data_IF_595660584673
#
_entry.id   IF_595660584673
#
_cell.length_a   1.000
_cell.length_b   1.000
_cell.length_c   1.000
_cell.angle_alpha   90.00
_cell.angle_beta   90.00
_cell.angle_gamma   90.00
#
_symmetry.space_group_name_H-M   'P 1'
#
loop_
_entity.id
_entity.type
_entity.pdbx_description
1 polymer ?
#
# COMPACT_ATOMS: atom_id res chain seq x y z
N UNK A 1 3.11 28.47 16.24
CA UNK A 1 3.98 27.49 16.00
C UNK A 1 5.20 28.45 16.52
N UNK A 2 5.89 29.27 15.92
CA UNK A 2 7.12 30.08 16.47
C UNK A 2 6.49 30.49 18.02
N UNK A 3 5.64 31.28 18.58
CA UNK A 3 5.68 31.39 19.91
C UNK A 3 5.28 30.73 20.84
N UNK A 4 5.29 29.52 20.58
CA UNK A 4 5.26 28.50 21.93
C UNK A 4 3.60 28.66 22.64
N UNK A 5 3.12 29.23 21.76
CA UNK A 5 1.45 29.65 22.63
C UNK A 5 0.50 29.15 21.13
N UNK A 6 -0.46 28.58 22.32
CA UNK A 6 -1.82 28.49 21.53
C UNK A 6 -3.44 29.13 22.15
N UNK A 7 -4.09 29.88 21.63
CA UNK A 7 -4.90 30.96 21.96
C UNK A 7 -6.56 29.86 21.80
N UNK A 8 -6.87 29.39 23.19
CA UNK A 8 -8.01 28.57 23.40
C UNK A 8 -9.43 29.81 23.17
N UNK A 9 -9.92 29.41 22.38
CA UNK A 9 -11.04 29.88 22.39
C UNK A 9 -12.31 29.55 23.53
N UNK A 10 -12.86 30.22 24.31
CA UNK A 10 -14.15 30.21 25.33
C UNK A 10 -15.04 30.89 25.35
N UNK A 11 -16.08 29.84 25.41
CA UNK A 11 -17.68 30.36 25.33
C UNK A 11 -17.66 30.68 23.54
N UNK A 12 -19.25 30.57 23.25
CA UNK A 12 -20.11 30.41 21.62
C UNK A 12 -20.34 31.89 21.08
N UNK A 13 -20.30 32.13 20.33
CA UNK A 13 -20.81 33.67 19.51
C UNK A 13 -20.44 35.03 19.88
N UNK A 14 -20.53 35.81 19.67
CA UNK A 14 -19.78 37.38 20.08
C UNK A 14 -19.39 37.58 21.23
N UNK A 15 -19.54 36.64 22.27
CA UNK A 15 -18.81 37.34 23.37
C UNK A 15 -17.74 35.90 23.68
N UNK A 16 -16.99 35.30 22.67
CA UNK A 16 -16.20 34.24 22.87
C UNK A 16 -15.15 35.11 23.23
N UNK A 17 -14.13 34.63 23.87
CA UNK A 17 -12.94 35.08 24.51
C UNK A 17 -11.78 34.46 23.75
N UNK A 18 -10.86 34.97 23.40
CA UNK A 18 -9.39 33.85 23.35
C UNK A 18 -8.35 34.18 24.58
N UNK A 19 -8.37 33.18 24.75
CA UNK A 19 -7.47 32.81 26.44
C UNK A 19 -5.77 32.31 25.86
N UNK A 20 -4.81 33.20 25.68
CA UNK A 20 -3.46 32.60 25.42
C UNK A 20 -2.72 31.80 26.52
N UNK A 21 -2.50 30.43 25.77
CA UNK A 21 -1.69 29.36 27.01
C UNK A 21 -0.37 29.62 26.60
N UNK A 22 0.96 29.45 27.33
CA UNK A 22 2.13 29.56 27.10
C UNK A 22 2.12 28.33 26.64
N UNK A 23 3.03 27.77 26.06
CA UNK A 23 3.68 26.28 25.64
C UNK A 23 5.31 25.97 26.08
N UNK A 24 5.17 24.86 27.12
CA UNK A 24 6.80 25.14 26.66
C UNK A 24 7.54 24.91 25.37
N UNK A 25 8.76 24.40 25.21
CA UNK A 25 9.26 24.28 23.93
C UNK A 25 9.41 22.56 23.68
N UNK A 26 8.86 22.78 22.11
CA UNK A 26 8.38 21.17 21.82
C UNK A 26 8.64 21.44 20.50
N UNK A 27 9.32 19.78 20.07
CA UNK A 27 9.02 19.57 18.43
C UNK A 27 8.23 19.16 17.85
N UNK A 28 7.68 19.98 16.75
CA UNK A 28 6.45 19.44 16.21
C UNK A 28 6.32 18.13 14.75
N UNK A 29 6.38 17.18 15.29
CA UNK A 29 6.36 16.13 14.05
C UNK A 29 4.78 15.85 13.22
N UNK A 30 4.74 16.14 11.99
CA UNK A 30 3.62 15.55 11.08
C UNK A 30 4.15 14.70 10.08
N UNK A 31 2.94 13.69 9.98
CA UNK A 31 3.26 12.80 8.51
C UNK A 31 1.44 13.23 8.02
N UNK A 32 1.46 13.02 7.05
CA UNK A 32 0.49 12.61 6.09
C UNK A 32 1.00 12.06 4.70
N UNK A 33 -0.46 11.75 4.17
CA UNK A 33 0.24 10.80 2.40
C UNK A 33 -0.42 12.00 1.43
N UNK A 34 -1.08 13.29 1.98
CA UNK A 34 -1.15 14.10 0.75
C UNK A 34 -0.65 15.50 1.29
N UNK A 35 0.59 15.77 0.93
CA UNK A 35 1.57 16.96 1.51
C UNK A 35 0.83 17.89 0.72
N UNK A 36 0.55 17.53 -0.38
CA UNK A 36 -0.55 18.99 -1.25
C UNK A 36 -1.55 19.53 -0.62
N UNK A 37 -2.11 18.85 -0.01
CA UNK A 37 -3.53 19.02 0.86
C UNK A 37 -3.15 20.26 1.97
N UNK A 38 -1.81 20.15 2.82
CA UNK A 38 -1.74 21.31 3.33
C UNK A 38 -1.25 22.79 2.91
N UNK A 39 -2.32 23.71 3.49
CA UNK A 39 -2.03 24.93 3.48
C UNK A 39 -0.31 25.52 3.22
N UNK A 40 -0.09 26.13 2.10
CA UNK A 40 1.55 26.99 2.39
C UNK A 40 1.95 27.41 3.70
N UNK A 41 1.12 28.22 3.89
CA UNK A 41 1.40 28.72 5.90
C UNK A 41 2.20 27.91 6.51
N UNK A 42 0.80 26.58 6.78
CA UNK A 42 1.26 25.37 7.71
C UNK A 42 2.73 24.86 7.03
N UNK A 43 2.62 24.46 5.98
CA UNK A 43 3.86 23.52 5.23
C UNK A 43 5.54 24.60 5.65
N UNK A 44 5.32 26.08 5.29
CA UNK A 44 6.77 26.86 5.22
C UNK A 44 7.08 26.59 7.03
N UNK A 45 6.11 26.51 7.83
CA UNK A 45 6.38 26.49 9.08
C UNK A 45 7.34 24.98 9.73
N UNK A 46 7.09 24.29 9.15
CA UNK A 46 8.46 23.33 9.07
C UNK A 46 9.36 23.31 8.68
N UNK A 47 10.34 23.45 9.68
CA UNK A 47 11.89 23.48 9.19
C UNK A 47 12.16 22.61 8.18
N UNK A 48 11.68 20.99 7.64
CA UNK A 48 12.45 20.00 7.35
C UNK A 48 11.19 19.07 7.16
N UNK A 49 11.51 18.38 5.45
CA UNK A 49 10.14 17.84 4.91
C UNK A 49 11.11 16.53 4.67
N UNK A 50 10.66 15.33 4.82
CA UNK A 50 11.11 14.09 4.58
C UNK A 50 10.33 13.27 3.66
N UNK A 51 10.73 12.58 3.00
CA UNK A 51 9.78 11.40 2.20
C UNK A 51 10.13 10.64 2.16
N UNK A 52 9.12 9.68 2.82
CA UNK A 52 9.25 8.24 3.03
C UNK A 52 9.26 7.36 1.59
N UNK A 53 10.21 6.46 1.69
CA UNK A 53 9.91 5.86 0.08
C UNK A 53 9.67 4.19 0.55
N UNK A 54 8.82 3.64 -0.05
CA UNK A 54 9.09 1.71 0.44
C UNK A 54 10.13 0.94 0.24
N UNK A 55 10.75 0.75 1.59
CA UNK A 55 11.26 -0.34 1.84
C UNK A 55 11.74 -1.58 0.45
N UNK A 56 12.91 -1.59 0.75
CA UNK A 56 13.83 -2.63 -0.32
C UNK A 56 13.32 -4.12 0.50
N UNK A 57 12.97 -5.24 -0.17
CA UNK A 57 12.39 -6.38 0.30
C UNK A 57 13.67 -7.19 1.42
N UNK A 58 15.11 -6.59 1.13
CA UNK A 58 15.76 -6.88 2.41
C UNK A 58 15.63 -6.21 3.62
N UNK A 59 15.07 -4.67 3.58
CA UNK A 59 15.00 -4.30 4.60
C UNK A 59 13.71 -4.81 5.38
N UNK A 60 12.63 -5.15 4.76
CA UNK A 60 11.46 -5.17 5.52
C UNK A 60 11.75 -6.88 6.02
N UNK A 61 12.93 -7.61 5.13
CA UNK A 61 13.25 -9.21 5.67
C UNK A 61 13.99 -8.71 7.38
N UNK A 62 14.57 -8.19 7.26
CA UNK A 62 15.28 -7.37 8.64
C UNK A 62 14.57 -7.28 9.65
N UNK A 63 12.84 -6.19 8.99
CA UNK A 63 12.06 -6.05 9.73
C UNK A 63 11.05 -7.57 10.79
N UNK A 64 10.99 -8.07 9.05
CA UNK A 64 10.08 -9.48 9.68
C UNK A 64 11.02 -10.20 11.08
N UNK A 65 11.88 -10.46 10.74
CA UNK A 65 13.19 -11.08 11.42
C UNK A 65 13.45 -10.63 13.14
N UNK A 66 13.62 -8.81 13.06
CA UNK A 66 13.46 -8.30 14.60
C UNK A 66 11.90 -8.49 15.14
N UNK A 67 10.32 -8.41 14.41
CA UNK A 67 9.55 -8.08 15.18
C UNK A 67 9.23 -10.06 15.55
N UNK A 68 9.44 -10.99 14.74
CA UNK A 68 9.55 -12.19 14.97
C UNK A 68 10.26 -12.21 16.40
N UNK A 69 11.13 -11.98 16.67
CA UNK A 69 12.14 -12.30 18.10
C UNK A 69 11.74 -11.55 18.83
N UNK A 70 11.21 -10.48 18.85
CA UNK A 70 10.13 -9.77 19.63
C UNK A 70 8.85 -10.30 20.27
N UNK A 71 8.51 -11.31 19.12
CA UNK A 71 7.26 -12.33 19.09
C UNK A 71 7.73 -13.61 19.91
N UNK A 72 8.99 -14.05 20.05
CA UNK A 72 9.41 -15.31 20.43
C UNK A 72 8.80 -16.33 19.66
N UNK A 73 8.92 -16.19 18.38
CA UNK A 73 8.96 -17.21 16.88
C UNK A 73 10.22 -17.59 16.34
N UNK A 74 9.91 -18.67 16.52
CA UNK A 74 10.75 -19.75 15.19
C UNK A 74 10.49 -19.55 14.11
N UNK A 75 11.15 -18.78 13.25
CA UNK A 75 10.97 -19.14 11.45
C UNK A 75 11.98 -19.31 10.76
N UNK A 76 11.63 -19.95 9.62
CA UNK A 76 12.64 -20.13 8.62
C UNK A 76 12.83 -19.40 7.95
N UNK A 77 14.59 -18.82 7.70
CA UNK A 77 14.55 -18.05 6.32
C UNK A 77 14.24 -17.81 5.10
N UNK A 78 13.62 -18.95 4.75
CA UNK A 78 12.65 -18.49 3.45
C UNK A 78 11.40 -18.13 3.84
N UNK A 79 10.55 -18.30 4.94
CA UNK A 79 9.37 -17.50 5.47
C UNK A 79 9.30 -15.99 5.76
N UNK A 80 10.25 -16.00 5.82
CA UNK A 80 10.82 -14.67 6.22
C UNK A 80 10.98 -13.48 4.44
N UNK A 81 11.75 -14.14 3.72
CA UNK A 81 11.74 -13.82 2.44
C UNK A 81 10.43 -13.92 1.62
N UNK A 82 9.62 -14.97 2.17
CA UNK A 82 7.91 -15.03 1.17
C UNK A 82 7.19 -14.08 1.65
N UNK A 83 7.18 -13.79 3.61
CA UNK A 83 6.54 -12.38 3.55
C UNK A 83 7.03 -11.21 3.25
N UNK A 84 8.21 -11.28 3.15
CA UNK A 84 9.29 -9.48 3.19
C UNK A 84 8.94 -9.36 1.56
N UNK A 85 8.74 -10.52 0.19
CA UNK A 85 8.30 -10.14 -1.00
C UNK A 85 6.72 -9.99 -1.25
N UNK A 86 5.96 -10.35 -0.07
CA UNK A 86 4.78 -9.96 -0.44
C UNK A 86 4.32 -8.75 0.70
N UNK A 87 5.14 -8.08 0.92
CA UNK A 87 4.85 -7.22 1.85
C UNK A 87 4.81 -5.88 1.00
N UNK A 88 4.65 -5.76 -0.11
CA UNK A 88 4.73 -4.24 -0.91
C UNK A 88 5.86 -3.41 -0.90
N UNK A 89 7.08 -3.53 0.48
CA UNK A 89 7.66 -2.74 0.77
C UNK A 89 7.31 -2.27 1.71
N UNK A 90 5.94 -2.53 2.68
CA UNK A 90 5.58 -1.70 3.51
C UNK A 90 5.53 -2.27 4.99
N UNK A 91 6.34 -2.22 5.80
CA UNK A 91 6.18 -2.52 7.33
C UNK A 91 5.00 -3.21 7.97
N UNK A 92 4.07 -2.36 7.29
CA UNK A 92 2.61 -2.58 8.82
C UNK A 92 2.20 -3.63 7.57
N UNK A 93 1.98 -3.90 6.85
CA UNK A 93 1.61 -5.12 5.49
C UNK A 93 2.59 -6.35 6.41
N UNK A 94 3.62 -5.92 5.98
CA UNK A 94 4.80 -7.50 6.76
C UNK A 94 4.33 -7.96 7.98
N UNK A 95 4.28 -7.26 8.60
CA UNK A 95 4.01 -7.18 10.22
C UNK A 95 2.36 -7.99 10.53
N UNK A 96 1.70 -7.43 9.81
CA UNK A 96 0.46 -8.20 9.27
C UNK A 96 0.56 -9.80 8.74
N UNK A 97 1.05 -9.68 7.45
CA UNK A 97 1.53 -10.66 7.26
C UNK A 97 2.20 -11.81 7.95
N UNK A 98 3.19 -11.42 8.53
CA UNK A 98 4.20 -12.25 9.76
C UNK A 98 3.02 -12.55 10.81
N UNK A 99 1.82 -12.21 11.48
CA UNK A 99 1.39 -12.13 12.27
C UNK A 99 0.18 -13.26 11.56
N UNK A 100 -0.12 -13.41 10.88
CA UNK A 100 -1.51 -14.57 9.55
C UNK A 100 -0.58 -15.87 9.87
N UNK A 101 0.69 -15.60 9.15
CA UNK A 101 1.63 -17.31 8.83
C UNK A 101 1.67 -17.80 10.79
N UNK A 102 1.81 -16.94 11.44
CA UNK A 102 1.94 -17.54 12.94
C UNK A 102 0.81 -18.07 13.13
N UNK A 103 -0.20 -17.52 13.29
CA UNK A 103 -1.71 -17.99 13.83
C UNK A 103 -2.32 -18.85 13.17
N UNK A 104 -1.57 -19.49 11.78
CA UNK A 104 -1.73 -20.64 11.04
C UNK A 104 -0.83 -21.31 11.24
N UNK A 105 -0.06 -20.82 11.85
CA UNK A 105 1.67 -22.36 12.14
C UNK A 105 0.92 -22.93 13.69
N UNK A 106 0.07 -22.20 14.57
CA UNK A 106 -0.32 -22.24 16.09
C UNK A 106 -0.96 -23.47 15.61
N UNK A 107 -2.13 -23.09 14.95
CA UNK A 107 -2.91 -24.47 13.80
C UNK A 107 -2.40 -25.32 13.81
N UNK A 108 -1.81 -25.26 12.59
CA UNK A 108 -1.48 -26.44 11.89
C UNK A 108 0.27 -26.74 12.00
N UNK A 109 1.19 -25.92 12.36
CA UNK A 109 2.52 -26.57 12.63
C UNK A 109 3.34 -26.81 13.73
N UNK A 110 2.28 -26.49 15.03
CA UNK A 110 2.70 -26.21 16.20
C UNK A 110 3.90 -25.54 16.90
N UNK A 111 3.50 -24.19 16.20
CA UNK A 111 3.71 -22.83 16.14
C UNK A 111 5.38 -22.73 15.97
N UNK A 112 5.89 -23.53 14.86
CA UNK A 112 7.41 -23.37 14.06
C UNK A 112 6.69 -22.79 12.80
N UNK A 113 7.06 -21.46 12.11
CA UNK A 113 6.89 -20.81 10.94
C UNK A 113 7.95 -21.21 10.03
N UNK A 114 7.34 -22.31 9.42
CA UNK A 114 8.08 -23.09 8.06
C UNK A 114 7.43 -22.14 6.84
N UNK A 115 8.27 -22.50 5.63
CA UNK A 115 8.28 -21.98 4.24
C UNK A 115 6.63 -22.35 3.65
N UNK A 116 6.20 -23.93 4.28
CA UNK A 116 5.30 -24.18 4.03
C UNK A 116 4.19 -24.07 4.26
N UNK A 117 4.28 -23.18 5.73
CA UNK A 117 3.47 -22.79 6.42
C UNK A 117 3.24 -21.35 5.90
N UNK A 118 4.41 -20.73 5.70
CA UNK A 118 3.80 -19.34 4.78
C UNK A 118 3.28 -19.02 3.81
N UNK A 119 3.52 -20.46 2.77
CA UNK A 119 2.91 -20.71 2.09
C UNK A 119 1.50 -20.44 2.24
N UNK A 120 1.15 -21.71 2.95
CA UNK A 120 -0.23 -22.07 2.81
C UNK A 120 -1.29 -20.98 3.63
N UNK A 121 -0.47 -20.51 4.65
CA UNK A 121 -1.03 -19.27 5.11
C UNK A 121 -1.58 -18.00 4.24
N UNK A 122 -0.28 -17.70 3.06
CA UNK A 122 -0.56 -16.61 2.51
C UNK A 122 -1.58 -17.01 1.21
N UNK A 123 -1.91 -18.10 0.47
CA UNK A 123 -2.28 -18.34 -0.22
C UNK A 123 -4.20 -18.24 0.59
N UNK A 124 -4.51 -18.93 2.06
CA UNK A 124 -5.71 -19.09 2.44
C UNK A 124 -6.24 -17.49 2.28
N UNK A 125 -5.24 -16.66 2.59
CA UNK A 125 -5.15 -14.61 2.78
C UNK A 125 -5.26 -14.53 1.28
N UNK A 126 -5.45 -15.77 0.96
CA UNK A 126 -5.25 -14.87 -0.67
C UNK A 126 -4.28 -13.72 -1.64
N UNK A 127 -3.26 -13.65 -0.86
CA UNK A 127 -1.98 -13.40 -1.23
C UNK A 127 -1.07 -13.86 -2.14
N UNK A 128 -1.02 -13.53 -3.43
CA UNK A 128 -0.04 -13.98 -4.08
C UNK A 128 1.05 -13.85 -4.31
N UNK A 129 2.15 -14.18 -5.57
CA UNK A 129 3.19 -14.14 -5.01
C UNK A 129 4.40 -13.04 -5.01
N UNK A 130 3.41 -11.87 -5.51
CA UNK A 130 3.96 -10.42 -5.64
C UNK A 130 2.91 -9.59 -4.84
N UNK A 131 2.25 -10.45 -3.65
CA UNK A 131 1.05 -9.62 -2.66
C UNK A 131 0.48 -8.87 -3.08
N UNK A 132 -0.27 -9.08 -4.43
CA UNK A 132 -1.66 -9.27 -4.69
C UNK A 132 -3.05 -9.65 -3.93
N UNK A 133 -3.72 -8.87 -3.52
CA UNK A 133 -4.42 -9.56 -2.82
C UNK A 133 -5.60 -9.09 -3.61
N UNK A 134 -7.38 -10.04 -2.28
CA UNK A 134 -8.05 -9.96 -3.06
C UNK A 134 -8.55 -9.03 -4.45
N UNK A 135 -8.56 -7.63 -3.78
CA UNK A 135 -9.03 -6.48 -4.55
C UNK A 135 -8.56 -6.20 -5.31
N UNK A 136 -7.21 -6.30 -5.34
CA UNK A 136 -6.36 -5.96 -6.34
C UNK A 136 -6.93 -6.98 -8.10
N UNK A 137 -7.02 -8.55 -7.24
CA UNK A 137 -6.95 -9.25 -8.44
C UNK A 137 -8.25 -9.04 -9.12
N UNK A 138 -9.46 -8.45 -8.36
CA UNK A 138 -10.75 -8.42 -8.58
C UNK A 138 -10.94 -6.97 -9.38
N UNK A 139 -10.04 -6.06 -8.99
CA UNK A 139 -10.17 -4.95 -10.09
C UNK A 139 -9.04 -5.26 -11.30
N UNK A 140 -8.35 -6.26 -11.61
CA UNK A 140 -7.22 -6.64 -12.75
C UNK A 140 -8.29 -7.28 -13.61
N UNK A 141 -9.21 -8.37 -13.18
CA UNK A 141 -9.76 -9.25 -13.55
C UNK A 141 -11.20 -8.44 -13.66
N UNK A 142 -11.47 -7.54 -13.51
CA UNK A 142 -12.88 -6.21 -13.72
C UNK A 142 -12.44 -5.79 -15.11
N UNK A 143 -11.07 -5.34 -15.17
CA UNK A 143 -10.45 -4.55 -16.25
C UNK A 143 -10.27 -5.17 -17.55
N UNK A 144 -9.76 -6.64 -17.07
CA UNK A 144 -9.14 -7.59 -18.46
C UNK A 144 -10.94 -8.46 -18.83
N UNK A 145 -11.11 -9.18 -18.02
CA UNK A 145 -12.31 -10.15 -18.11
C UNK A 145 -13.90 -9.40 -18.44
N UNK A 146 -13.42 -7.95 -17.91
CA UNK A 146 -15.08 -7.44 -18.11
C UNK A 146 -15.05 -6.12 -19.40
N UNK A 147 -13.91 -5.17 -19.03
CA UNK A 147 -13.65 -4.51 -20.23
C UNK A 147 -12.26 -4.33 -21.25
N UNK A 148 -11.95 -5.42 -21.61
CA UNK A 148 -11.05 -5.94 -22.24
C UNK A 148 -9.90 -5.26 -22.13
N UNK A 149 -9.63 -4.78 -21.22
CA UNK A 149 -8.43 -4.22 -20.98
C UNK A 149 -8.24 -2.84 -20.47
N UNK A 150 -9.75 -2.10 -20.78
CA UNK A 150 -10.23 -0.75 -20.59
C UNK A 150 -9.72 -0.05 -22.14
N UNK A 151 -9.71 1.47 -21.88
CA UNK A 151 -9.65 2.68 -20.80
C UNK A 151 -10.96 1.94 -20.00
N UNK A 152 -10.59 2.10 -18.38
CA UNK A 152 -12.21 2.28 -17.66
C UNK A 152 -12.14 3.49 -16.68
N UNK A 153 -13.46 4.20 -16.79
CA UNK A 153 -13.62 5.04 -15.49
C UNK A 153 -13.58 4.69 -13.98
N UNK A 154 -12.96 5.46 -13.06
CA UNK A 154 -12.71 4.81 -11.64
C UNK A 154 -13.98 4.01 -10.92
N UNK A 155 -15.30 5.20 -11.04
CA UNK A 155 -16.33 4.45 -10.85
C UNK A 155 -17.23 3.64 -11.45
N UNK A 156 -16.99 3.16 -12.81
CA UNK A 156 -17.57 2.49 -13.26
C UNK A 156 -16.90 0.83 -13.28
N UNK A 157 -15.53 1.29 -12.55
CA UNK A 157 -14.44 0.16 -11.84
C UNK A 157 -14.85 -0.69 -10.62
N UNK A 158 -14.87 0.96 -9.87
CA UNK A 158 -15.56 0.54 -8.36
C UNK A 158 -16.80 -0.60 -8.47
N UNK A 159 -17.75 0.20 -9.19
CA UNK A 159 -18.76 -0.74 -8.88
C UNK A 159 -19.02 -1.66 -9.41
N UNK A 160 -17.93 -2.46 -10.43
CA UNK A 160 -17.85 -3.81 -10.88
C UNK A 160 -17.13 -4.41 -9.68
N UNK A 161 -16.48 -4.00 -9.36
CA UNK A 161 -15.53 -4.58 -7.87
C UNK A 161 -16.28 -5.14 -7.03
N UNK A 162 -17.97 -3.99 -6.67
CA UNK A 162 -18.40 -3.86 -5.44
C UNK A 162 -17.90 -3.02 -4.13
N UNK A 163 -16.81 -2.31 -4.68
CA UNK A 163 -16.50 -1.36 -3.34
C UNK A 163 -16.22 0.43 -4.08
N UNK A 164 -16.38 0.98 -3.05
CA UNK A 164 -16.17 2.56 -3.29
C UNK A 164 -15.12 2.88 -4.34
N UNK A 165 -15.25 4.24 -4.87
CA UNK A 165 -14.04 4.86 -5.61
C UNK A 165 -13.27 5.00 -5.06
N UNK A 166 -13.34 5.69 -3.90
CA UNK A 166 -11.73 6.21 -2.70
C UNK A 166 -11.61 4.86 -2.20
N UNK A 167 -11.81 3.34 -2.27
CA UNK A 167 -11.26 2.68 -2.00
C UNK A 167 -10.25 1.88 -2.81
N UNK A 168 -10.64 2.00 -4.10
CA UNK A 168 -10.13 1.29 -5.43
C UNK A 168 -8.83 2.42 -5.59
N UNK A 169 -9.50 4.00 -5.45
CA UNK A 169 -7.95 4.68 -5.74
C UNK A 169 -6.87 4.74 -4.77
N UNK A 170 -7.56 4.65 -3.85
CA UNK A 170 -6.18 4.94 -2.29
C UNK A 170 -5.32 3.73 -2.02
N UNK A 171 -6.33 2.54 -2.08
CA UNK A 171 -5.98 1.04 -1.50
C UNK A 171 -5.28 -0.03 -2.21
N UNK A 172 -6.33 0.27 -3.75
CA UNK A 172 -5.51 -1.04 -4.55
C UNK A 172 -4.83 -0.43 -6.16
N UNK A 173 -5.23 0.76 -6.68
CA UNK A 173 -4.32 1.58 -7.30
C UNK A 173 -3.06 1.82 -7.35
N UNK A 174 -2.26 2.41 -6.16
CA UNK A 174 -1.16 2.60 -6.18
C UNK A 174 -0.10 1.62 -6.34
N UNK A 175 -1.06 0.44 -5.65
CA UNK A 175 0.18 -0.65 -5.82
C UNK A 175 -0.06 -1.09 -7.37
N UNK A 176 -0.90 -1.46 -7.88
CA UNK A 176 -0.99 -2.08 -9.42
C UNK A 176 -0.62 -0.85 -10.33
N UNK A 177 -0.16 0.20 -10.12
CA UNK A 177 0.23 1.64 -11.33
C UNK A 177 1.86 1.49 -10.67
N UNK A 178 2.09 1.35 -9.74
CA UNK A 178 3.45 0.89 -9.41
C UNK A 178 4.32 -0.31 -9.55
N UNK A 179 3.80 -0.70 -9.68
CA UNK A 179 3.91 -2.41 -10.18
C UNK A 179 3.66 -2.79 -12.01
N UNK A 180 3.26 -1.45 -12.80
CA UNK A 180 3.28 -1.60 -13.96
C UNK A 180 2.05 -2.52 -14.75
N UNK A 181 0.99 -3.06 -13.43
CA UNK A 181 -0.06 -3.34 -13.74
C UNK A 181 -0.86 -3.09 -14.30
N UNK A 182 -1.57 -1.35 -13.56
CA UNK A 182 -2.26 -0.78 -14.72
C UNK A 182 -1.58 0.52 -15.05
N UNK A 183 -2.10 1.25 -16.40
CA UNK A 183 -1.88 2.37 -16.56
C UNK A 183 -3.07 3.38 -16.50
N UNK A 184 -2.74 4.61 -15.90
CA UNK A 184 -3.59 5.92 -15.80
C UNK A 184 -3.98 6.93 -16.97
N UNK A 185 -5.13 7.02 -17.66
CA UNK A 185 -4.90 7.67 -18.61
C UNK A 185 -6.14 8.35 -18.89
N UNK A 186 -5.99 9.76 -19.39
CA UNK A 186 -6.99 10.46 -19.66
C UNK A 186 -8.86 10.19 -19.82
N UNK A 187 -8.51 8.89 -20.65
CA UNK A 187 -9.82 8.26 -20.76
C UNK A 187 -10.23 7.49 -20.02
N UNK A 188 -9.42 6.97 -18.77
CA UNK A 188 -9.22 6.11 -17.57
C UNK A 188 -8.14 4.89 -17.38
N UNK A 189 -8.41 3.74 -15.94
CA UNK A 189 -7.57 3.34 -16.39
C UNK A 189 -7.45 1.69 -17.70
N UNK A 190 -6.16 1.20 -17.67
CA UNK A 190 -6.36 0.55 -18.70
C UNK A 190 -4.82 -0.52 -17.96
N UNK A 191 -5.26 -1.99 -18.53
CA UNK A 191 -4.69 -3.17 -18.01
C UNK A 191 -3.40 -3.47 -19.03
N UNK A 192 -2.28 -2.88 -18.25
CA UNK A 192 -0.75 -3.45 -19.13
C UNK A 192 -0.70 -4.88 -19.63
N UNK A 193 0.04 -5.11 -20.75
CA UNK A 193 0.43 -6.15 -21.10
C UNK A 193 0.52 -7.77 -19.90
N UNK A 194 1.49 -6.74 -19.14
CA UNK A 194 2.12 -7.58 -17.47
C UNK A 194 0.89 -7.75 -16.61
N UNK A 195 -0.26 -7.28 -16.60
CA UNK A 195 -1.68 -7.77 -16.02
C UNK A 195 -2.21 -8.52 -16.71
N UNK A 196 -2.43 -8.48 -17.82
CA UNK A 196 -2.71 -9.77 -18.74
C UNK A 196 -2.16 -10.67 -18.33
N UNK A 197 -0.48 -11.08 -18.50
CA UNK A 197 -0.08 -12.26 -18.43
C UNK A 197 0.33 -12.61 -16.59
N UNK A 198 -0.13 -11.88 -15.79
CA UNK A 198 -0.28 -12.18 -14.47
C UNK A 198 -1.25 -13.04 -14.45
N UNK A 199 -2.31 -12.29 -14.71
CA UNK A 199 -3.79 -12.98 -14.54
C UNK A 199 -3.37 -14.45 -15.54
N UNK A 200 -3.00 -14.94 -15.94
CA UNK A 200 -3.01 -15.78 -17.09
C UNK A 200 -3.73 -15.75 -18.03
N UNK A 201 -3.79 -14.99 -18.74
CA UNK A 201 -4.19 -14.26 -20.27
C UNK A 201 -3.42 -13.64 -21.04
N UNK A 202 -3.64 -13.86 -22.03
CA UNK A 202 -3.10 -13.40 -23.32
C UNK A 202 -3.37 -11.99 -23.52
N UNK A 203 -2.21 -10.97 -23.68
CA UNK A 203 -2.83 -9.68 -24.03
C UNK A 203 -3.17 -9.25 -24.98
N UNK A 204 -4.42 -8.67 -25.77
CA UNK A 204 -4.31 -8.04 -27.26
C UNK A 204 -3.18 -7.06 -27.90
N UNK A 205 -3.26 -7.45 -28.80
CA UNK A 205 -1.74 -7.27 -29.78
C UNK A 205 -1.55 -5.66 -29.80
N UNK A 206 -2.88 -4.42 -30.02
CA UNK A 206 -2.42 -3.89 -29.35
C UNK A 206 -2.30 -3.16 -28.29
N UNK A 207 -2.51 -3.84 -26.93
CA UNK A 207 -1.95 -3.49 -26.12
C UNK A 207 -0.45 -4.03 -25.45
N UNK A 208 -0.02 -4.93 -26.75
CA UNK A 208 1.24 -5.32 -26.47
C UNK A 208 2.48 -4.21 -26.53
N UNK A 209 1.72 -3.51 -27.70
CA UNK A 209 2.43 -2.51 -28.29
C UNK A 209 2.73 -0.92 -27.78
N UNK A 210 1.73 -0.92 -27.00
CA UNK A 210 1.62 0.44 -26.28
C UNK A 210 2.88 0.65 -24.99
N UNK A 211 3.02 -0.51 -24.87
CA UNK A 211 4.06 -0.16 -23.51
C UNK A 211 5.27 -0.97 -23.51
N UNK A 212 5.49 -1.96 -24.66
CA UNK A 212 7.00 -2.48 -25.11
C UNK A 212 7.38 -1.36 -25.09
N UNK A 213 8.45 -0.69 -23.88
CA UNK A 213 9.71 0.22 -24.63
C UNK A 213 10.51 -0.81 -25.21
N UNK A 214 11.11 -0.41 -26.43
CA UNK A 214 11.96 -1.32 -27.04
C UNK A 214 13.31 -1.38 -26.46
N UNK A 215 13.92 -2.62 -25.78
CA UNK A 215 15.28 -2.94 -24.99
C UNK A 215 16.36 -2.01 -25.63
N UNK A 216 16.82 -1.04 -24.96
CA UNK A 216 17.93 -0.39 -25.82
C UNK A 216 19.20 -1.47 -25.43
N UNK A 217 19.07 -2.82 -26.42
CA UNK A 217 20.30 -2.98 -26.65
C UNK A 217 20.14 -3.16 -27.94
N UNK A 218 21.67 -1.93 -28.75
CA UNK A 218 21.94 -2.49 -29.86
C UNK A 218 23.44 -1.48 -29.86
#
# INVERSE_FOLDING_TARGET
MEDFRVDVVVGKGPGATAIPLQLPHFTLVGATTRAGLLPSPLRDRFGFTAQLDFYESSEIEEIVKRTARLLNLEIDVKAISEIAGRSRGTPRIANRLLRRVRDYAEVHGKGKLSHEHANAALAMYEVDEIGLDRLDRSVLSALIDRFNGGPVGLSTLAIAVGEESETVETVAEPFLVRNGFIARTPRGRVATAQAWRHMGRTPPADIATLFDTPSADA
#
